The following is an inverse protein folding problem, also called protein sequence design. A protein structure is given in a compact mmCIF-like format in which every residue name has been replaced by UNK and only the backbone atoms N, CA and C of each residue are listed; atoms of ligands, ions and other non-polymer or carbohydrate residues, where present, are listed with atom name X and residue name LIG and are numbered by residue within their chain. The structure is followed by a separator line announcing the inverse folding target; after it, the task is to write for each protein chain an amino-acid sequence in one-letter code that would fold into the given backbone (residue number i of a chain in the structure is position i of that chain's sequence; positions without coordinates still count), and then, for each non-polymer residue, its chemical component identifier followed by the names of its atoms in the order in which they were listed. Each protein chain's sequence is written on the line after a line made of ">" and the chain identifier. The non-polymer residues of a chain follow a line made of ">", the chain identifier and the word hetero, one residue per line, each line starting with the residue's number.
data_IF_926170773632
#
_entry.id   IF_926170773632
#
_cell.length_a   1.000
_cell.length_b   1.000
_cell.length_c   1.000
_cell.angle_alpha   90.00
_cell.angle_beta   90.00
_cell.angle_gamma   90.00
#
_symmetry.space_group_name_H-M   'P 1'
#
loop_
_entity.id
_entity.type
_entity.pdbx_description
1 polymer ?
#
# COMPACT_ATOMS: atom_id res chain seq x y z
N UNK A 1 -8.19 -9.66 -8.99
CA UNK A 1 -9.23 -9.63 -8.07
C UNK A 1 -9.44 -7.84 -8.27
N UNK A 2 -10.53 -7.58 -8.91
CA UNK A 2 -10.75 -5.92 -9.05
C UNK A 2 -10.52 -5.56 -8.03
N UNK A 3 -10.16 -4.32 -8.25
CA UNK A 3 -9.72 -3.29 -6.84
C UNK A 3 -10.98 -2.89 -6.14
N UNK A 4 -11.20 -3.33 -4.94
CA UNK A 4 -12.34 -2.96 -3.80
C UNK A 4 -11.94 -2.07 -3.29
N UNK A 5 -12.34 -0.57 -3.55
CA UNK A 5 -12.23 0.57 -3.35
C UNK A 5 -12.49 0.70 -1.21
N UNK A 6 -11.79 1.06 -0.76
CA UNK A 6 -11.82 1.18 0.53
C UNK A 6 -11.68 -0.45 1.67
N UNK A 7 -11.53 -1.09 0.94
CA UNK A 7 -10.65 -2.85 1.23
C UNK A 7 -9.36 -2.88 2.29
N UNK A 8 -8.16 -1.81 1.98
CA UNK A 8 -7.14 -1.34 2.40
C UNK A 8 -6.16 -2.72 2.30
N UNK A 9 -6.86 -3.88 1.61
CA UNK A 9 -5.93 -5.76 1.23
C UNK A 9 -4.68 -4.86 0.82
N UNK A 10 -4.15 -4.74 -0.05
CA UNK A 10 -3.15 -3.94 -0.81
C UNK A 10 -1.86 -3.08 -0.23
N UNK A 11 -2.40 -2.89 1.10
CA UNK A 11 -1.58 -2.17 1.93
C UNK A 11 -1.43 -2.57 3.31
N UNK A 12 -2.46 -3.74 3.69
CA UNK A 12 -2.08 -4.45 5.03
C UNK A 12 -1.23 -6.15 4.12
N UNK A 13 -1.87 -6.53 4.03
CA UNK A 13 -1.65 -7.62 3.39
C UNK A 13 -0.51 -8.11 2.74
N UNK A 14 0.13 -7.65 1.62
CA UNK A 14 1.32 -8.42 1.18
C UNK A 14 2.58 -7.35 2.23
N UNK A 15 3.78 -8.26 1.68
CA UNK A 15 4.99 -8.02 2.23
C UNK A 15 5.63 -6.95 1.05
N UNK A 16 6.32 -5.81 1.15
CA UNK A 16 6.92 -4.86 0.55
C UNK A 16 8.67 -4.84 1.36
N UNK A 17 9.40 -5.17 0.50
CA UNK A 17 10.50 -5.04 0.49
C UNK A 17 11.06 -3.24 -0.21
N UNK A 18 10.66 -2.78 -0.99
CA UNK A 18 10.60 -1.96 -1.28
C UNK A 18 10.30 -0.47 -0.37
N UNK A 19 11.24 0.46 -0.41
CA UNK A 19 11.19 1.79 0.66
C UNK A 19 9.73 2.76 -0.05
N UNK A 20 8.86 3.23 1.13
CA UNK A 20 7.27 2.96 1.00
C UNK A 20 7.71 4.98 2.14
N UNK A 21 7.08 5.91 1.27
CA UNK A 21 7.46 6.94 1.85
C UNK A 21 7.09 7.22 3.83
N UNK A 22 7.28 7.62 4.50
CA UNK A 22 7.47 6.97 6.33
C UNK A 22 7.67 5.51 6.74
N UNK A 23 8.48 4.71 5.56
CA UNK A 23 8.97 2.99 6.05
C UNK A 23 9.25 2.80 4.79
N UNK A 24 11.12 3.14 4.88
CA UNK A 24 12.12 3.01 4.36
C UNK A 24 12.70 1.96 4.16
N UNK A 25 12.45 0.58 5.33
CA UNK A 25 12.66 -0.59 4.97
C UNK A 25 11.88 -1.63 4.18
N UNK A 26 10.63 -0.43 4.07
CA UNK A 26 9.56 -1.44 3.66
C UNK A 26 8.34 -1.77 4.50
N UNK A 27 7.56 -3.03 4.20
CA UNK A 27 6.54 -3.37 4.97
C UNK A 27 6.34 -4.71 5.38
N UNK A 28 6.35 -5.38 6.07
CA UNK A 28 6.14 -6.70 6.76
C UNK A 28 4.80 -6.78 6.23
N UNK A 29 4.39 -8.46 5.75
CA UNK A 29 3.08 -8.76 5.34
C UNK A 29 2.65 -8.66 7.11
N UNK A 30 0.74 -8.36 7.11
CA UNK A 30 0.12 -7.86 7.89
C UNK A 30 0.07 -6.68 8.59
N UNK A 31 1.18 -6.15 8.35
CA UNK A 31 1.14 -4.62 8.92
C UNK A 31 0.70 -3.36 8.34
N UNK A 32 0.19 -2.41 9.05
CA UNK A 32 -0.72 -1.78 8.35
C UNK A 32 0.11 -0.12 7.49
N UNK A 33 0.28 -0.19 6.11
CA UNK A 33 1.04 0.86 5.65
C UNK A 33 1.01 2.31 6.24
N UNK A 34 1.90 3.06 6.82
CA UNK A 34 1.77 4.60 6.99
C UNK A 34 1.05 5.21 6.43
N UNK A 35 0.81 4.70 4.56
CA UNK A 35 0.36 5.62 3.66
C UNK A 35 -1.71 5.11 3.51
N UNK A 36 -1.72 4.59 4.38
CA UNK A 36 -3.42 3.49 4.50
C UNK A 36 -4.30 4.69 5.44
N UNK A 37 -5.17 5.37 4.90
CA UNK A 37 -6.41 6.34 5.53
C UNK A 37 -6.86 5.50 6.36
N UNK A 38 -7.40 6.10 7.26
CA UNK A 38 -9.01 5.56 8.38
C UNK A 38 -9.83 4.96 7.50
N UNK A 39 -10.31 5.53 6.30
CA UNK A 39 -11.03 5.03 5.51
C UNK A 39 -10.61 4.37 4.57
N UNK A 40 -9.38 3.55 4.70
CA UNK A 40 -8.79 2.55 3.64
C UNK A 40 -8.29 2.53 2.61
N UNK A 41 -8.23 4.22 2.25
CA UNK A 41 -7.62 4.53 0.72
C UNK A 41 -6.07 5.01 0.89
N UNK A 42 -5.26 4.55 -0.30
CA UNK A 42 -4.11 5.27 0.14
C UNK A 42 -4.32 6.50 -0.37
N UNK A 43 -3.36 7.05 0.91
CA UNK A 43 -2.88 8.56 0.58
C UNK A 43 -2.24 9.15 -1.12
N UNK A 44 -1.25 8.24 -0.88
CA UNK A 44 -0.37 8.24 -2.33
C UNK A 44 -0.97 7.43 -4.18
N UNK A 45 -2.24 7.34 -3.29
CA UNK A 45 -2.34 6.58 -4.65
C UNK A 45 -2.36 7.38 -5.83
N UNK A 46 -1.61 6.95 -7.03
CA UNK A 46 -1.74 7.11 -8.61
C UNK A 46 -0.73 8.77 -8.36
N UNK A 47 0.30 8.73 -7.39
CA UNK A 47 0.94 9.78 -7.06
C UNK A 47 2.49 9.06 -7.11
N UNK A 48 3.39 9.82 -7.85
CA UNK A 48 4.77 9.32 -8.31
C UNK A 48 5.43 8.41 -7.05
N UNK A 49 5.45 9.35 -6.12
CA UNK A 49 5.90 8.89 -4.99
C UNK A 49 5.38 7.26 -4.05
N UNK A 50 4.58 7.00 -5.02
CA UNK A 50 4.06 5.54 -4.48
C UNK A 50 4.73 4.24 -5.31
N UNK A 51 5.30 3.07 -4.38
CA UNK A 51 5.87 2.40 -4.94
C UNK A 51 5.46 1.84 -5.81
N UNK A 52 6.51 1.35 -7.02
CA UNK A 52 6.09 0.66 -8.22
C UNK A 52 5.59 -0.60 -8.17
N UNK A 53 6.07 -1.24 -7.17
CA UNK A 53 5.63 -2.53 -6.98
C UNK A 53 3.38 -2.70 -6.16
N UNK A 54 3.36 -1.34 -5.74
CA UNK A 54 2.11 -1.12 -5.33
C UNK A 54 0.77 -1.72 -5.80
N UNK A 55 1.07 -1.28 -7.41
CA UNK A 55 -0.11 -1.25 -8.24
C UNK A 55 -0.64 -2.88 -9.12
N UNK A 56 1.12 -3.71 -8.79
CA UNK A 56 0.57 -5.15 -8.92
C UNK A 56 0.22 -5.98 -7.72
N UNK A 57 -0.38 -4.99 -6.70
CA UNK A 57 -1.28 -5.86 -5.75
C UNK A 57 -2.72 -5.10 -5.63
N UNK A 58 -3.11 -3.93 -6.51
CA UNK A 58 -4.46 -3.71 -6.98
C UNK A 58 -4.70 -3.86 -7.76
N UNK A 59 -4.83 -5.62 -8.24
CA UNK A 59 -5.50 -5.54 -8.98
C UNK A 59 -6.34 -7.28 -9.00
#
# INVERSE_FOLDING_TARGET
>A
MECRNGCGACCIAPSISSPIPGMPEGKPAGVRCIQLTVDNMCKIFGQPERPSVCPSFAR
#
